data_IF_745213283718
#
_entry.id   IF_745213283718
#
_cell.length_a   1.000
_cell.length_b   1.000
_cell.length_c   1.000
_cell.angle_alpha   90.00
_cell.angle_beta   90.00
_cell.angle_gamma   90.00
#
_symmetry.space_group_name_H-M   'P 1'
#
loop_
_entity.id
_entity.type
_entity.pdbx_description
1 polymer ?
#
# COMPACT_ATOMS: atom_id res chain seq x y z
N UNK A 1 -22.08 -20.36 -3.13
CA UNK A 1 -21.48 -18.90 -4.56
C UNK A 1 -22.73 -18.13 -4.23
N UNK A 2 -22.09 -16.93 -4.24
CA UNK A 2 -23.66 -15.69 -4.50
C UNK A 2 -23.41 -15.50 -5.91
N UNK A 3 -24.66 -14.82 -6.01
CA UNK A 3 -25.63 -14.14 -7.29
C UNK A 3 -24.77 -12.46 -7.81
N UNK A 4 -24.38 -11.70 -6.89
CA UNK A 4 -23.53 -10.92 -6.77
C UNK A 4 -22.83 -10.31 -5.06
N UNK A 5 -21.97 -9.48 -5.70
CA UNK A 5 -21.44 -8.75 -4.85
C UNK A 5 -21.91 -7.03 -4.73
N UNK A 6 -21.45 -5.93 -4.37
CA UNK A 6 -21.92 -4.63 -3.48
C UNK A 6 -20.55 -3.83 -3.70
N UNK A 7 -20.83 -2.83 -4.32
CA UNK A 7 -20.04 -1.53 -4.59
C UNK A 7 -20.00 -0.68 -3.65
N UNK A 8 -19.60 0.49 -3.06
CA UNK A 8 -19.79 1.58 -1.76
C UNK A 8 -19.09 2.29 -2.75
N UNK A 9 -19.59 3.86 -3.02
CA UNK A 9 -18.53 4.94 -3.04
C UNK A 9 -19.12 6.04 -2.07
N UNK A 10 -19.42 5.82 -0.82
CA UNK A 10 -19.80 6.51 -0.32
C UNK A 10 -18.69 7.47 0.45
N UNK A 11 -17.27 6.62 -0.01
CA UNK A 11 -15.59 7.69 0.79
C UNK A 11 -15.29 8.81 -0.61
N UNK A 12 -16.26 8.47 -1.45
CA UNK A 12 -15.61 8.93 -2.22
C UNK A 12 -15.82 10.92 -2.69
N UNK A 13 -15.75 11.34 -1.45
CA UNK A 13 -16.09 12.89 -0.55
C UNK A 13 -14.44 13.02 -0.43
N UNK A 14 -13.91 12.33 0.09
CA UNK A 14 -12.63 13.02 0.43
C UNK A 14 -11.23 11.62 -0.35
N UNK A 15 -11.87 10.87 -1.06
CA UNK A 15 -10.78 9.30 -2.02
C UNK A 15 -11.35 9.53 -3.37
N UNK A 16 -11.40 10.12 -4.15
CA UNK A 16 -12.47 10.40 -5.77
C UNK A 16 -12.39 8.96 -6.58
N UNK A 17 -11.06 8.75 -6.56
CA UNK A 17 -10.51 7.14 -6.96
C UNK A 17 -11.54 5.44 -6.23
N UNK A 18 -11.54 5.77 -4.85
CA UNK A 18 -11.61 4.87 -3.97
C UNK A 18 -13.48 4.53 -4.68
N UNK A 19 -12.96 2.92 -4.34
CA UNK A 19 -14.35 1.73 -4.44
C UNK A 19 -14.08 0.74 -3.67
N UNK A 20 -15.49 0.91 -2.74
CA UNK A 20 -15.19 -0.34 -1.65
C UNK A 20 -16.51 -1.66 -2.70
N UNK A 21 -15.47 -2.94 -2.96
CA UNK A 21 -15.98 -3.99 -3.31
C UNK A 21 -16.37 -5.57 -2.18
N UNK A 22 -17.34 -5.55 -1.90
CA UNK A 22 -18.00 -6.15 -0.37
C UNK A 22 -18.31 -7.29 -1.61
N UNK A 23 -18.01 -8.35 -0.66
CA UNK A 23 -18.38 -9.83 -1.21
C UNK A 23 -18.19 -10.49 0.48
N UNK A 24 -19.17 -11.77 0.68
CA UNK A 24 -19.44 -12.49 1.34
C UNK A 24 -18.29 -12.77 2.33
N UNK A 25 -17.08 -12.75 1.57
CA UNK A 25 -16.20 -13.20 2.21
C UNK A 25 -14.95 -11.74 2.74
N UNK A 26 -15.51 -10.62 2.11
CA UNK A 26 -14.35 -9.51 2.27
C UNK A 26 -15.72 -8.50 2.45
N UNK A 27 -15.26 -7.56 3.64
CA UNK A 27 -16.63 -6.57 4.10
C UNK A 27 -15.83 -5.26 3.60
N UNK A 28 -16.36 -4.46 3.27
CA UNK A 28 -16.04 -2.94 3.27
C UNK A 28 -14.84 -2.55 4.73
N UNK A 29 -13.97 -1.71 4.25
CA UNK A 29 -12.52 -1.24 4.85
C UNK A 29 -12.82 -0.96 6.33
N UNK A 30 -14.21 -0.16 6.32
CA UNK A 30 -14.88 0.68 7.27
C UNK A 30 -15.23 -0.46 8.51
N UNK A 31 -15.91 -1.50 8.27
CA UNK A 31 -16.19 -3.09 9.09
C UNK A 31 -17.36 -2.71 9.56
N UNK A 32 -18.50 -1.99 8.74
CA UNK A 32 -19.66 -1.29 9.08
C UNK A 32 -20.39 -1.71 8.05
N UNK A 33 -20.07 -1.81 6.67
CA UNK A 33 -20.41 -2.07 5.47
C UNK A 33 -20.43 -4.10 5.30
N UNK A 34 -21.46 -4.98 5.73
CA UNK A 34 -21.48 -6.50 5.61
C UNK A 34 -21.58 -6.65 3.69
N UNK A 35 -21.63 -7.83 3.11
CA UNK A 35 -22.38 -8.14 2.42
C UNK A 35 -23.95 -8.55 2.22
N UNK A 36 -24.37 -8.12 3.33
CA UNK A 36 -25.69 -7.89 3.67
C UNK A 36 -26.42 -6.67 4.01
N UNK A 37 -25.59 -6.36 4.42
CA UNK A 37 -25.84 -4.63 4.48
C UNK A 37 -26.14 -3.96 2.98
N UNK A 38 -24.71 -4.55 2.24
CA UNK A 38 -24.71 -3.88 0.32
C UNK A 38 -26.23 -4.29 0.25
N UNK A 39 -26.34 -5.92 0.56
CA UNK A 39 -27.74 -6.24 -0.51
C UNK A 39 -29.04 -5.23 0.17
N UNK A 40 -28.83 -5.02 1.25
CA UNK A 40 -30.04 -4.19 1.95
C UNK A 40 -30.41 -2.75 1.43
N UNK A 41 -28.89 -2.33 1.48
CA UNK A 41 -28.66 -0.82 1.18
C UNK A 41 -28.80 -0.51 -0.48
N UNK A 42 -28.36 -1.54 -1.46
CA UNK A 42 -28.80 -1.11 -2.62
C UNK A 42 -30.09 -1.25 -3.15
N UNK A 43 -31.18 -2.08 -2.06
CA UNK A 43 -32.52 -2.38 -2.44
C UNK A 43 -33.21 -1.09 -2.11
N UNK A 44 -33.04 -0.68 -0.79
CA UNK A 44 -33.66 0.40 -0.36
C UNK A 44 -32.95 1.89 -0.81
N UNK A 45 -31.84 1.86 -1.04
CA UNK A 45 -32.18 3.20 -2.14
C UNK A 45 -31.24 2.94 -3.44
N UNK A 46 -31.64 2.37 -4.45
CA UNK A 46 -30.91 2.09 -5.87
C UNK A 46 -30.40 3.19 -6.71
N UNK A 47 -30.11 4.27 -6.26
CA UNK A 47 -29.62 5.46 -6.89
C UNK A 47 -28.50 5.94 -5.51
N UNK A 48 -28.36 4.99 -4.61
CA UNK A 48 -27.58 5.36 -3.42
C UNK A 48 -26.01 5.58 -4.04
N UNK A 49 -24.98 5.42 -2.97
CA UNK A 49 -23.31 4.96 -3.08
C UNK A 49 -23.36 3.94 -2.79
N UNK A 50 -24.33 3.40 -2.51
CA UNK A 50 -23.92 1.62 -2.34
C UNK A 50 -24.83 1.12 -3.43
N UNK A 51 -24.42 -0.08 -4.22
CA UNK A 51 -24.72 -0.69 -5.57
C UNK A 51 -24.61 -2.01 -5.92
N UNK A 52 -25.16 -2.48 -6.32
CA UNK A 52 -25.05 -3.96 -6.69
C UNK A 52 -23.94 -4.08 -7.88
N UNK A 53 -22.88 -4.70 -7.90
CA UNK A 53 -22.01 -5.43 -8.72
C UNK A 53 -22.26 -7.00 -9.35
N UNK A 54 -22.71 -6.94 -10.50
CA UNK A 54 -22.91 -8.56 -11.05
C UNK A 54 -21.32 -9.41 -11.15
N UNK A 55 -21.41 -10.52 -10.64
CA UNK A 55 -19.64 -10.94 -10.68
C UNK A 55 -19.04 -10.73 -11.94
N UNK A 56 -19.76 -11.92 -12.90
CA UNK A 56 -19.24 -11.46 -14.30
C UNK A 56 -18.04 -12.93 -14.27
N UNK A 57 -17.01 -12.90 -15.20
CA UNK A 57 -16.55 -13.73 -15.06
C UNK A 57 -15.04 -14.27 -13.85
N UNK A 58 -14.94 -15.23 -13.06
CA UNK A 58 -13.51 -15.73 -12.43
C UNK A 58 -12.41 -14.98 -13.13
N UNK A 59 -11.71 -14.20 -13.07
CA UNK A 59 -10.06 -14.10 -13.75
C UNK A 59 -9.37 -14.61 -13.21
N UNK A 60 -9.34 -14.86 -11.73
CA UNK A 60 -8.53 -15.55 -10.71
C UNK A 60 -8.73 -15.32 -9.56
N UNK A 61 -8.75 -16.73 -9.07
CA UNK A 61 -9.75 -17.15 -7.86
C UNK A 61 -9.04 -17.42 -6.55
N UNK A 62 -7.85 -17.21 -6.48
CA UNK A 62 -6.43 -16.74 -5.59
C UNK A 62 -6.96 -15.43 -5.59
N UNK A 63 -6.57 -15.25 -6.30
CA UNK A 63 -6.72 -12.83 -6.02
C UNK A 63 -7.72 -12.50 -5.43
N UNK A 64 -9.22 -13.17 -6.44
CA UNK A 64 -10.04 -13.00 -6.33
C UNK A 64 -10.20 -11.54 -7.17
N UNK A 65 -10.02 -11.61 -8.20
CA UNK A 65 -10.17 -11.24 -9.54
C UNK A 65 -11.55 -11.38 -10.37
N UNK A 66 -12.47 -10.66 -10.21
CA UNK A 66 -13.60 -10.50 -11.33
C UNK A 66 -13.97 -9.51 -12.53
N UNK A 67 -14.28 -9.91 -13.50
CA UNK A 67 -14.40 -9.09 -14.85
C UNK A 67 -15.58 -8.12 -14.27
N UNK A 68 -16.69 -8.33 -13.62
CA UNK A 68 -17.58 -7.84 -12.91
C UNK A 68 -16.98 -6.44 -12.06
N UNK A 69 -16.40 -7.29 -11.19
CA UNK A 69 -15.40 -6.17 -10.06
C UNK A 69 -14.74 -5.13 -10.50
N UNK A 70 -13.86 -5.45 -11.56
CA UNK A 70 -12.84 -4.96 -12.09
C UNK A 70 -14.09 -3.55 -13.18
N UNK A 71 -15.08 -4.05 -14.03
CA UNK A 71 -16.00 -3.01 -14.80
C UNK A 71 -16.54 -2.31 -14.08
N UNK A 72 -17.06 -2.62 -12.50
CA UNK A 72 -17.64 -1.59 -11.76
C UNK A 72 -17.00 -0.76 -10.91
N UNK A 73 -15.64 -0.84 -10.68
CA UNK A 73 -14.13 -0.07 -10.11
C UNK A 73 -13.83 0.84 -10.99
N UNK A 74 -13.92 0.11 -12.45
CA UNK A 74 -13.21 0.96 -13.82
C UNK A 74 -14.37 2.45 -14.14
N UNK A 75 -15.46 1.90 -13.83
CA UNK A 75 -16.68 2.83 -14.07
C UNK A 75 -16.58 3.73 -12.96
N UNK A 76 -16.63 3.48 -11.51
CA UNK A 76 -16.96 3.91 -10.30
C UNK A 76 -15.59 5.00 -9.90
N UNK A 77 -14.25 4.67 -10.20
CA UNK A 77 -13.15 5.43 -10.18
C UNK A 77 -12.97 6.31 -11.64
N UNK A 78 -13.84 6.59 -12.55
CA UNK A 78 -13.29 7.58 -13.63
C UNK A 78 -12.44 7.06 -14.28
N UNK A 79 -11.89 5.78 -14.61
CA UNK A 79 -10.90 5.09 -14.85
C UNK A 79 -9.40 5.16 -14.36
N UNK A 80 -9.93 5.94 -13.37
CA UNK A 80 -8.53 5.35 -12.66
C UNK A 80 -7.66 3.94 -12.06
N UNK A 81 -8.70 3.22 -11.68
CA UNK A 81 -8.40 1.90 -11.35
C UNK A 81 -9.27 1.37 -12.05
N UNK A 82 -8.14 0.53 -13.00
CA UNK A 82 -8.92 -0.44 -13.94
C UNK A 82 -9.02 -1.85 -13.47
N UNK A 83 -8.24 -2.52 -12.19
CA UNK A 83 -8.03 -3.78 -11.66
C UNK A 83 -8.59 -4.02 -10.53
N UNK A 84 -9.01 -4.83 -9.91
CA UNK A 84 -8.94 -5.12 -8.66
C UNK A 84 -8.53 -6.35 -8.20
N UNK A 85 -7.51 -7.03 -7.07
CA UNK A 85 -7.66 -8.23 -6.53
C UNK A 85 -8.21 -7.50 -5.35
N UNK A 86 -9.06 -8.77 -4.88
CA UNK A 86 -9.42 -8.60 -3.19
C UNK A 86 -8.74 -8.91 -2.29
N UNK A 87 -7.92 -10.44 -3.06
CA UNK A 87 -7.31 -11.27 -1.75
C UNK A 87 -5.84 -11.05 -1.18
N UNK A 88 -5.13 -9.66 -2.41
CA UNK A 88 -3.57 -9.29 -1.78
C UNK A 88 -3.81 -7.73 -1.59
N UNK A 89 -2.43 -7.66 -1.08
CA UNK A 89 -1.78 -6.40 -0.47
C UNK A 89 -0.61 -5.95 -2.04
N UNK A 90 -0.49 -6.78 -3.09
CA UNK A 90 0.52 -6.25 -4.14
C UNK A 90 -0.19 -6.44 -5.35
N UNK A 91 0.23 -6.04 -6.41
CA UNK A 91 -0.06 -5.47 -7.51
C UNK A 91 -1.20 -4.63 -8.06
N UNK A 92 -2.33 -5.14 -7.95
CA UNK A 92 -3.63 -4.40 -7.85
C UNK A 92 -4.16 -4.40 -6.60
N UNK A 93 -4.16 -4.05 -5.23
CA UNK A 93 -4.67 -4.57 -4.43
C UNK A 93 -5.91 -3.74 -4.43
N UNK A 94 -6.52 -3.98 -3.90
CA UNK A 94 -8.30 -3.27 -3.48
C UNK A 94 -7.96 -1.84 -2.59
N UNK A 95 -8.08 -0.53 -3.38
CA UNK A 95 -7.86 0.80 -2.55
C UNK A 95 -8.32 0.91 -1.08
N UNK A 96 -8.06 1.36 -0.84
CA UNK A 96 -8.15 2.52 0.58
C UNK A 96 -8.64 3.92 0.94
N UNK A 97 -9.99 3.95 1.33
CA UNK A 97 -9.86 5.16 1.86
C UNK A 97 -9.53 5.98 2.78
N UNK A 98 -9.97 5.51 4.28
CA UNK A 98 -9.30 6.35 5.09
C UNK A 98 -10.30 6.37 6.66
N UNK A 99 -11.63 6.02 6.44
CA UNK A 99 -11.73 5.19 7.60
C UNK A 99 -11.76 3.74 7.99
N UNK A 100 -11.08 3.24 7.08
CA UNK A 100 -10.16 1.65 7.66
C UNK A 100 -9.98 1.32 9.07
N UNK A 101 -10.31 0.51 9.82
CA UNK A 101 -10.15 -0.01 11.36
C UNK A 101 -9.05 -0.43 11.56
N UNK A 102 -8.05 -0.92 10.31
CA UNK A 102 -7.10 -1.17 10.67
C UNK A 102 -6.63 -1.40 9.34
N UNK A 103 -4.57 -0.87 9.41
CA UNK A 103 -4.02 -1.07 7.74
C UNK A 103 -2.98 -2.55 8.18
N UNK A 104 -2.54 -3.19 6.84
CA UNK A 104 -1.35 -4.39 6.91
C UNK A 104 -0.56 -3.27 6.32
N UNK A 105 0.94 -3.35 6.35
CA UNK A 105 2.14 -2.87 5.52
C UNK A 105 2.88 -4.06 5.57
N UNK A 106 3.67 -3.85 4.62
CA UNK A 106 4.90 -4.68 4.08
C UNK A 106 6.27 -4.27 5.27
N UNK A 107 6.94 -5.31 5.36
CA UNK A 107 7.95 -4.60 6.09
C UNK A 107 9.04 -6.09 4.97
N UNK A 108 9.82 -5.28 4.22
CA UNK A 108 10.79 -5.69 3.37
C UNK A 108 12.29 -6.94 4.22
N UNK A 109 12.37 -6.18 5.23
CA UNK A 109 13.54 -6.79 6.07
C UNK A 109 13.06 -8.72 6.61
N UNK A 110 11.91 -8.52 6.65
CA UNK A 110 12.02 -10.22 7.30
C UNK A 110 10.21 -10.41 6.15
N UNK A 111 9.97 -9.89 4.90
CA UNK A 111 9.29 -10.32 4.08
C UNK A 111 7.72 -10.60 4.25
N UNK A 112 7.96 -10.18 4.95
CA UNK A 112 6.41 -10.12 5.68
C UNK A 112 5.40 -8.70 6.00
N UNK A 113 4.20 -9.09 6.42
CA UNK A 113 3.17 -8.03 6.72
C UNK A 113 2.56 -7.75 8.31
N UNK A 114 3.49 -6.54 8.20
CA UNK A 114 2.50 -5.88 9.67
C UNK A 114 1.49 -5.50 9.62
N UNK A 115 0.61 -5.84 10.77
CA UNK A 115 -1.10 -4.96 11.28
C UNK A 115 -0.83 -3.80 12.19
N UNK A 116 -1.61 -3.17 11.91
CA UNK A 116 -1.75 -2.07 13.27
C UNK A 116 -2.80 -1.20 12.98
N UNK A 117 -3.91 -0.87 13.77
CA UNK A 117 -5.24 -0.84 13.91
C UNK A 117 -5.41 1.36 14.51
N UNK A 118 -6.42 1.74 14.09
CA UNK A 118 -6.44 3.06 14.53
C UNK A 118 -6.25 3.55 15.17
N UNK A 119 -6.41 3.13 16.74
CA UNK A 119 -6.64 3.58 17.85
C UNK A 119 -5.25 3.15 18.95
N UNK A 120 -4.09 2.50 18.22
CA UNK A 120 -3.18 2.06 18.57
C UNK A 120 -2.17 3.31 18.32
N UNK A 121 -1.49 3.85 20.12
CA UNK A 121 -1.03 5.08 20.29
C UNK A 121 0.06 4.84 20.18
N UNK A 122 1.27 3.28 19.73
CA UNK A 122 2.42 3.61 20.17
C UNK A 122 3.22 3.38 18.63
N UNK A 123 4.28 3.30 18.28
CA UNK A 123 5.05 3.41 17.36
C UNK A 123 4.99 1.39 16.58
N UNK A 124 4.75 1.31 15.75
CA UNK A 124 4.82 0.03 14.73
C UNK A 124 6.34 -0.67 14.86
N UNK A 125 6.32 -1.68 14.94
CA UNK A 125 7.89 -2.72 14.98
C UNK A 125 9.16 -1.94 13.66
N UNK A 126 8.28 -1.18 12.49
CA UNK A 126 9.47 -0.19 11.97
C UNK A 126 9.68 1.24 12.13
N UNK A 127 8.80 1.69 13.86
CA UNK A 127 9.08 2.96 14.22
C UNK A 127 8.17 3.94 13.73
N UNK A 128 7.08 3.55 12.57
CA UNK A 128 6.17 4.33 12.10
C UNK A 128 4.67 4.52 13.34
N UNK A 129 3.97 5.15 13.26
CA UNK A 129 3.11 5.40 13.81
C UNK A 129 1.20 5.05 12.83
N UNK A 130 0.77 4.87 13.19
CA UNK A 130 -0.14 4.73 12.45
C UNK A 130 -1.21 5.63 11.84
N UNK A 131 -0.89 7.15 11.31
CA UNK A 131 -1.38 8.18 11.02
C UNK A 131 -0.33 7.94 10.00
N UNK A 132 1.22 7.71 10.16
CA UNK A 132 1.98 7.19 8.80
C UNK A 132 1.68 6.33 7.51
N UNK A 133 1.33 5.06 8.65
CA UNK A 133 1.00 4.28 7.75
C UNK A 133 -0.54 4.44 6.85
N UNK A 134 -1.28 4.88 7.24
CA UNK A 134 -2.64 5.79 7.13
C UNK A 134 -2.41 6.87 5.77
N UNK A 135 -1.27 7.34 5.80
CA UNK A 135 -1.17 8.55 4.86
C UNK A 135 -0.76 7.13 3.78
N UNK A 136 0.61 6.45 3.70
CA UNK A 136 0.19 5.19 2.94
C UNK A 136 -0.59 4.68 2.55
N UNK A 137 -1.70 4.53 2.74
CA UNK A 137 -2.39 3.48 2.49
C UNK A 137 -3.91 4.34 1.98
N UNK A 138 -3.61 5.31 2.38
CA UNK A 138 -5.18 6.16 2.08
C UNK A 138 -5.17 6.72 0.64
N UNK A 139 -6.48 7.69 0.35
CA UNK A 139 -6.42 8.21 -0.37
C UNK A 139 -7.02 7.63 -2.05
N UNK A 140 -7.20 6.27 -2.10
CA UNK A 140 -8.25 6.19 -2.98
C UNK A 140 -6.99 5.55 -4.26
N UNK A 141 -5.98 5.26 -3.72
CA UNK A 141 -4.40 4.63 -4.55
C UNK A 141 -4.46 3.37 -4.71
N UNK A 142 -3.38 2.13 -5.43
CA UNK A 142 -3.51 1.08 -5.36
C UNK A 142 -1.47 1.50 -4.79
N UNK A 143 -1.85 0.97 -3.81
CA UNK A 143 0.07 0.91 -3.01
C UNK A 143 0.26 -0.52 -2.79
N UNK A 144 1.63 -1.20 -3.00
CA UNK A 144 1.75 -1.93 -3.08
C UNK A 144 2.73 -2.51 -1.55
N UNK A 145 1.97 -3.43 -0.78
CA UNK A 145 2.34 -3.86 0.46
C UNK A 145 1.66 -2.54 1.30
N UNK A 146 0.58 -1.65 0.81
CA UNK A 146 -0.24 -1.37 2.07
C UNK A 146 -1.74 -1.35 1.72
N UNK A 147 -2.35 -1.91 3.03
CA UNK A 147 -3.82 -2.33 2.47
C UNK A 147 -4.25 -1.73 3.97
N UNK A 148 -5.63 -1.23 3.55
CA UNK A 148 -6.72 -0.74 4.61
C UNK A 148 -7.34 -2.61 4.79
N UNK A 149 -7.56 -2.60 6.18
CA UNK A 149 -8.35 -3.52 6.84
C UNK A 149 -9.65 -3.23 7.44
N UNK A 150 -10.66 -3.92 7.39
CA UNK A 150 -11.61 -4.11 8.88
C UNK A 150 -10.99 -5.31 9.44
N UNK A 151 -11.65 -5.23 10.51
CA UNK A 151 -11.48 -6.37 11.44
C UNK A 151 -12.24 -7.44 10.93
N UNK A 152 -13.06 -7.66 10.95
CA UNK A 152 -14.35 -8.52 9.86
C UNK A 152 -13.57 -9.21 8.84
N UNK A 153 -12.76 -8.38 8.07
CA UNK A 153 -12.12 -9.15 7.15
C UNK A 153 -11.07 -9.76 7.48
N UNK A 154 -10.53 -9.00 8.32
CA UNK A 154 -9.14 -10.28 8.93
C UNK A 154 -10.00 -11.77 9.81
N UNK A 155 -11.09 -12.03 9.75
CA UNK A 155 -11.66 -13.30 10.52
C UNK A 155 -12.35 -14.02 8.89
N UNK A 156 -12.15 -13.86 8.17
CA UNK A 156 -12.31 -14.42 6.62
C UNK A 156 -10.93 -15.55 6.36
N UNK A 157 -11.67 -16.48 5.86
CA UNK A 157 -10.54 -17.75 5.20
C UNK A 157 -10.00 -17.14 3.94
N UNK A 158 -10.60 -15.70 3.46
CA UNK A 158 -9.99 -15.16 1.94
C UNK A 158 -9.21 -14.53 2.71
N UNK A 159 -8.79 -13.87 3.90
CA UNK A 159 -8.15 -12.86 4.48
C UNK A 159 -6.29 -12.90 3.96
N UNK A 160 -6.08 -11.97 2.75
CA UNK A 160 -5.06 -11.72 2.25
C UNK A 160 -4.15 -13.21 1.45
N UNK A 161 -4.85 -14.07 0.87
CA UNK A 161 -4.99 -15.22 0.59
C UNK A 161 -3.56 -15.64 -0.44
N UNK A 162 -4.03 -14.64 -1.43
CA UNK A 162 -2.73 -14.89 -2.63
C UNK A 162 -1.52 -14.32 -1.69
N UNK A 163 -1.49 -13.65 -0.89
CA UNK A 163 0.00 -13.27 -0.18
C UNK A 163 0.13 -14.44 0.75
N UNK A 164 -0.36 -15.24 1.12
CA UNK A 164 0.16 -16.58 2.26
C UNK A 164 -1.05 -16.47 3.12
N UNK A 165 -1.85 -15.24 3.03
CA UNK A 165 -3.10 -14.81 4.68
C UNK A 165 -2.06 -15.29 6.12
N UNK A 166 -2.65 -15.53 6.97
CA UNK A 166 -2.04 -15.60 8.56
C UNK A 166 -0.88 -15.85 8.57
N UNK A 167 0.00 -16.69 7.60
CA UNK A 167 1.52 -17.03 7.57
C UNK A 167 2.45 -15.76 6.86
N UNK A 168 1.20 -15.14 6.61
CA UNK A 168 2.71 -13.62 6.11
C UNK A 168 2.41 -13.10 6.89
N UNK A 169 1.35 -12.95 7.80
CA UNK A 169 1.39 -11.55 8.82
C UNK A 169 2.82 -12.14 10.02
N UNK A 170 3.08 -11.16 10.36
CA UNK A 170 4.31 -11.16 10.97
C UNK A 170 4.14 -10.10 12.82
N UNK A 171 3.48 -9.07 12.22
CA UNK A 171 3.49 -8.71 13.39
C UNK A 171 1.92 -7.99 13.71
N UNK A 172 1.89 -8.04 15.22
CA UNK A 172 0.59 -6.91 15.43
C UNK A 172 0.07 -6.66 16.72
N UNK A 173 -0.73 -5.54 17.03
CA UNK A 173 -1.15 -5.59 18.55
C UNK A 173 -1.81 -6.45 19.03
N UNK A 174 -1.44 -6.10 20.16
CA UNK A 174 -2.14 -7.50 21.35
C UNK A 174 -3.49 -7.37 21.07
N UNK A 175 -4.42 -5.99 21.40
CA UNK A 175 -5.71 -5.67 21.44
C UNK A 175 -6.12 -6.23 19.87
N UNK A 176 -5.68 -6.20 18.91
CA UNK A 176 -6.06 -6.82 17.41
C UNK A 176 -6.10 -8.36 17.56
N UNK A 177 -4.90 -8.93 17.64
CA UNK A 177 -4.57 -10.62 18.11
C UNK A 177 -5.62 -11.03 18.81
N UNK A 178 -6.21 -10.56 20.25
CA UNK A 178 -7.10 -11.37 20.82
C UNK A 178 -8.67 -11.32 20.41
N UNK A 179 -8.82 -10.17 19.69
CA UNK A 179 -9.87 -9.45 19.11
C UNK A 179 -10.17 -10.68 17.63
N UNK A 180 -9.18 -11.00 16.78
CA UNK A 180 -9.46 -12.09 16.05
C UNK A 180 -8.67 -13.46 16.19
N UNK A 181 -8.45 -13.95 17.45
CA UNK A 181 -7.12 -14.83 17.83
C UNK A 181 -8.06 -16.33 17.30
N UNK A 182 -9.49 -16.08 17.56
CA UNK A 182 -10.37 -17.35 17.36
C UNK A 182 -10.38 -17.71 15.68
N UNK A 183 -9.91 -16.66 15.35
CA UNK A 183 -9.78 -17.04 13.35
C UNK A 183 -8.29 -17.23 12.93
N UNK A 184 -7.39 -17.05 13.60
CA UNK A 184 -5.90 -17.34 13.32
C UNK A 184 -5.78 -18.76 13.38
N UNK A 185 -4.81 -19.36 12.29
CA UNK A 185 -4.73 -20.56 12.48
C UNK A 185 -3.52 -21.00 13.71
N UNK A 186 -3.89 -21.94 14.59
CA UNK A 186 -3.02 -22.55 15.80
C UNK A 186 -1.61 -22.80 15.80
N UNK A 187 -1.12 -22.69 14.94
CA UNK A 187 -0.29 -23.17 13.45
C UNK A 187 0.91 -22.26 13.71
N UNK A 188 0.07 -20.94 13.54
CA UNK A 188 0.42 -19.30 13.49
C UNK A 188 0.91 -18.42 14.52
N UNK A 189 -0.71 -18.49 15.21
CA UNK A 189 -0.94 -18.15 16.50
C UNK A 189 -0.07 -17.12 17.84
N UNK A 190 0.95 -18.47 18.27
CA UNK A 190 2.09 -17.96 18.87
C UNK A 190 3.50 -17.67 18.14
N UNK A 191 3.48 -17.57 17.08
CA UNK A 191 4.36 -16.83 15.97
C UNK A 191 4.48 -15.90 15.59
N UNK A 192 3.11 -15.44 15.93
CA UNK A 192 3.14 -13.66 15.28
C UNK A 192 3.66 -12.68 16.46
N UNK A 193 4.32 -12.11 16.99
CA UNK A 193 4.89 -10.95 18.19
C UNK A 193 3.93 -9.59 18.12
N UNK A 194 3.56 -9.34 19.20
CA UNK A 194 3.01 -8.05 19.62
C UNK A 194 4.12 -6.97 20.34
N UNK A 195 3.51 -5.96 20.10
CA UNK A 195 4.46 -5.17 21.10
C UNK A 195 4.96 -5.29 22.14
N UNK A 196 4.10 -6.05 23.32
CA UNK A 196 4.92 -6.92 24.37
C UNK A 196 6.03 -7.48 24.10
N UNK A 197 6.24 -7.81 23.12
CA UNK A 197 7.78 -8.97 22.48
C UNK A 197 8.64 -8.97 22.04
N UNK A 198 8.03 -7.75 20.63
CA UNK A 198 9.18 -6.97 20.50
C UNK A 198 8.84 -5.61 19.61
N UNK A 199 10.16 -4.77 19.76
CA UNK A 199 9.89 -3.28 19.60
C UNK A 199 10.89 -2.86 18.27
N UNK A 200 11.63 -3.71 18.01
CA UNK A 200 12.29 -3.14 16.73
C UNK A 200 12.55 -4.11 15.54
N UNK A 201 12.56 -4.03 14.18
CA UNK A 201 12.57 -5.25 12.91
C UNK A 201 14.18 -6.01 13.44
N UNK A 202 14.89 -5.73 13.72
CA UNK A 202 15.82 -6.47 14.40
C UNK A 202 15.40 -8.03 15.24
N UNK A 203 14.89 -7.31 16.36
CA UNK A 203 14.06 -8.03 17.54
C UNK A 203 12.89 -9.08 17.05
N UNK A 204 12.39 -8.72 15.88
CA UNK A 204 11.53 -9.13 14.65
C UNK A 204 11.52 -9.98 14.26
N UNK A 205 12.94 -9.90 13.16
CA UNK A 205 13.59 -11.18 12.72
C UNK A 205 13.74 -12.19 13.75
N UNK A 206 14.84 -11.87 14.82
CA UNK A 206 15.19 -12.65 15.56
C UNK A 206 14.39 -13.67 16.15
N UNK A 207 12.95 -12.95 16.47
CA UNK A 207 11.80 -13.91 17.17
C UNK A 207 11.15 -14.90 16.03
N UNK A 208 11.01 -14.09 14.93
CA UNK A 208 10.27 -15.20 13.42
C UNK A 208 11.27 -16.35 13.60
N UNK A 209 12.79 -16.05 13.97
CA UNK A 209 13.57 -17.58 13.20
C UNK A 209 13.55 -18.48 14.76
N UNK A 210 13.39 -17.89 15.71
CA UNK A 210 13.38 -18.73 17.04
C UNK A 210 11.97 -19.23 16.86
N UNK A 211 10.96 -18.66 16.32
CA UNK A 211 9.25 -19.53 16.84
C UNK A 211 9.54 -20.24 15.73
N UNK A 212 10.01 -20.28 14.52
CA UNK A 212 9.86 -20.95 13.78
C UNK A 212 8.62 -20.42 12.55
N UNK A 213 8.26 -19.36 12.59
CA UNK A 213 7.26 -18.40 11.82
C UNK A 213 7.62 -18.96 10.08
N UNK A 214 5.64 -19.61 9.90
CA UNK A 214 6.04 -20.16 8.21
C UNK A 214 6.76 -18.81 7.58
N UNK A 215 6.66 -17.15 7.20
CA UNK A 215 7.68 -16.40 6.83
C UNK A 215 8.72 -17.00 6.64
N UNK A 216 9.71 -17.50 7.39
CA UNK A 216 11.16 -17.82 7.41
C UNK A 216 11.63 -18.40 6.24
N UNK A 217 11.04 -19.27 5.72
CA UNK A 217 10.95 -20.12 4.54
C UNK A 217 10.67 -19.28 3.35
N UNK A 218 10.73 -18.24 3.11
CA UNK A 218 10.59 -17.33 2.43
C UNK A 218 11.69 -16.07 2.02
N UNK A 219 12.55 -16.37 3.05
CA UNK A 219 13.51 -15.57 3.28
C UNK A 219 14.75 -16.49 2.59
N UNK A 220 14.58 -17.64 1.91
CA UNK A 220 15.55 -18.47 0.61
C UNK A 220 15.67 -17.93 -0.23
N UNK A 221 14.63 -17.23 -0.70
CA UNK A 221 14.23 -16.39 -1.96
C UNK A 221 14.29 -15.27 -2.27
N UNK A 222 14.94 -14.51 -0.77
CA UNK A 222 15.53 -12.91 -0.72
C UNK A 222 16.82 -12.76 -1.40
N UNK A 223 17.06 -12.16 -2.60
CA UNK A 223 17.74 -11.65 -2.89
C UNK A 223 19.08 -11.41 -1.87
N UNK A 224 19.93 -12.17 -1.16
CA UNK A 224 20.89 -11.65 -0.48
C UNK A 224 21.05 -10.18 -0.80
N UNK A 225 21.16 -8.88 0.05
CA UNK A 225 21.41 -7.77 -0.35
C UNK A 225 23.02 -7.51 -0.79
N UNK A 226 23.28 -7.14 -1.61
CA UNK A 226 24.46 -7.44 -2.31
C UNK A 226 25.41 -5.94 -1.33
N UNK A 227 26.00 -6.73 0.13
CA UNK A 227 26.87 -5.82 0.49
C UNK A 227 27.78 -5.06 -0.65
N UNK A 228 27.35 -3.63 0.08
CA UNK A 228 28.20 -2.95 -1.08
C UNK A 228 29.25 -2.68 -0.31
N UNK A 229 30.14 -3.71 -1.14
CA UNK A 229 32.01 -3.51 -0.44
C UNK A 229 32.51 -1.94 -0.64
N UNK A 230 32.98 -1.26 0.06
CA UNK A 230 33.32 -0.10 0.48
C UNK A 230 33.95 0.15 -0.57
N UNK A 231 34.08 0.53 -2.03
CA UNK A 231 34.75 1.25 -3.34
C UNK A 231 36.04 1.74 -2.52
N UNK A 232 37.32 1.22 -1.95
CA UNK A 232 38.41 1.74 -1.86
C UNK A 232 38.80 2.78 -3.06
N UNK A 233 38.65 3.87 -2.42
CA UNK A 233 39.27 5.49 -3.59
C UNK A 233 40.54 4.67 -3.93
N UNK A 234 40.86 4.00 -4.90
CA UNK A 234 41.99 4.33 -6.28
C UNK A 234 42.18 6.12 -6.47
N UNK A 235 42.76 6.89 -6.35
CA UNK A 235 43.39 7.83 -6.92
C UNK A 235 43.77 8.01 -8.79
N UNK A 236 42.91 8.61 -9.48
CA UNK A 236 43.22 8.50 -10.74
C UNK A 236 45.01 8.70 -11.16
N UNK A 237 45.26 8.00 -12.05
CA UNK A 237 46.44 8.22 -13.05
C UNK A 237 46.76 10.06 -13.51
N UNK A 238 47.52 10.52 -13.19
CA UNK A 238 47.65 11.80 -14.21
C UNK A 238 48.19 11.11 -15.21
N UNK A 239 47.89 11.16 -16.48
CA UNK A 239 48.75 11.28 -18.14
C UNK A 239 47.83 12.15 -19.55
N UNK A 240 48.55 12.87 -19.58
CA UNK A 240 48.55 12.39 -21.33
C UNK A 240 46.78 13.60 -21.42
N UNK A 241 47.29 15.16 -21.85
CA UNK A 241 46.18 15.92 -22.75
C UNK A 241 46.27 14.97 -24.18
N UNK A 242 45.44 14.78 -25.06
CA UNK A 242 45.34 15.29 -26.24
C UNK A 242 43.78 15.98 -26.87
N UNK A 243 44.19 17.30 -27.32
CA UNK A 243 42.84 17.84 -27.99
C UNK A 243 42.55 17.45 -28.96
N UNK A 244 41.11 16.47 -29.05
CA UNK A 244 40.71 16.61 -30.78
C UNK A 244 39.32 15.25 -29.93
N UNK A 245 38.48 16.36 -31.07
CA UNK A 245 36.76 15.66 -31.04
C UNK A 245 35.90 16.11 -29.83
N UNK A 246 35.56 17.19 -29.43
CA UNK A 246 34.33 17.91 -29.84
C UNK A 246 33.88 17.56 -30.89
N UNK A 247 32.82 16.55 -30.72
CA UNK A 247 31.82 16.23 -31.83
C UNK A 247 30.87 15.40 -30.71
N UNK A 248 29.69 16.10 -30.90
CA UNK A 248 28.33 16.20 -30.26
C UNK A 248 28.00 14.71 -30.29
N UNK A 249 26.95 13.81 -29.53
CA UNK A 249 25.45 12.95 -29.70
C UNK A 249 25.26 12.67 -28.33
N UNK A 250 24.28 13.92 -27.47
CA UNK A 250 22.61 13.63 -27.76
C UNK A 250 22.64 12.53 -26.91
N UNK A 251 22.14 12.13 -25.73
CA UNK A 251 20.26 11.53 -25.38
C UNK A 251 20.54 12.50 -23.84
N UNK A 252 19.29 13.03 -23.88
CA UNK A 252 18.77 13.62 -23.18
C UNK A 252 17.77 12.94 -21.92
N UNK A 253 18.25 13.60 -20.99
CA UNK A 253 17.82 13.23 -19.39
C UNK A 253 17.37 14.74 -18.78
N UNK A 254 15.83 14.45 -19.06
CA UNK A 254 15.25 15.34 -18.38
C UNK A 254 15.55 16.47 -17.79
N UNK A 255 14.53 17.89 -17.98
CA UNK A 255 15.08 18.95 -17.90
C UNK A 255 13.77 19.73 -16.59
N UNK A 256 14.64 20.32 -15.36
CA UNK A 256 14.08 21.28 -14.62
C UNK A 256 13.39 20.89 -13.07
N UNK A 257 13.89 21.15 -11.57
CA UNK A 257 14.59 22.12 -11.39
C UNK A 257 14.25 22.57 -10.28
N UNK A 258 14.72 22.98 -9.32
CA UNK A 258 16.05 22.89 -8.60
C UNK A 258 16.51 22.59 -7.41
N UNK A 259 17.64 21.91 -7.00
CA UNK A 259 18.77 21.45 -5.77
C UNK A 259 19.10 22.13 -5.42
N UNK A 260 18.73 22.70 -4.06
CA UNK A 260 19.73 23.42 -3.31
C UNK A 260 20.56 22.55 -1.97
N UNK A 261 21.78 22.37 -1.75
CA UNK A 261 22.40 21.77 -1.13
C UNK A 261 23.41 22.65 -0.25
N UNK A 262 23.77 22.75 0.67
CA UNK A 262 24.12 23.54 1.64
C UNK A 262 25.05 23.00 2.71
N UNK A 263 26.19 22.67 2.87
CA UNK A 263 26.92 22.07 3.60
C UNK A 263 27.78 22.58 4.76
N UNK A 264 27.72 22.24 5.74
CA UNK A 264 28.43 23.60 6.80
C UNK A 264 27.69 24.98 6.98
N UNK A 265 26.19 25.38 6.46
CA UNK A 265 26.02 26.90 6.41
C UNK A 265 25.71 27.11 7.49
N UNK A 266 25.95 28.55 8.04
CA UNK A 266 25.36 29.70 8.89
C UNK A 266 24.48 30.09 8.19
N UNK A 267 23.44 30.25 7.95
CA UNK A 267 22.06 31.36 7.01
C UNK A 267 21.45 32.49 8.14
N UNK A 268 22.04 33.46 7.95
CA UNK A 268 20.77 34.16 9.17
C UNK A 268 20.25 35.01 7.91
N UNK A 269 19.00 35.29 7.60
CA UNK A 269 18.01 35.91 6.89
C UNK A 269 16.83 36.02 7.60
N UNK A 270 15.73 37.24 7.71
CA UNK A 270 15.08 38.15 7.75
C UNK A 270 13.44 37.41 6.91
N UNK A 271 13.90 37.04 5.51
CA UNK A 271 12.87 37.02 4.84
C UNK A 271 13.79 36.07 3.66
N UNK A 272 13.39 34.66 2.77
CA UNK A 272 13.67 34.08 1.85
C UNK A 272 12.44 33.94 0.95
N UNK A 273 12.67 34.39 -0.05
CA UNK A 273 11.36 34.09 -0.84
C UNK A 273 11.80 33.53 -2.46
N UNK A 274 11.51 31.86 -2.90
CA UNK A 274 12.17 31.49 -4.04
C UNK A 274 10.90 30.94 -5.11
N UNK A 275 10.85 31.66 -6.37
CA UNK A 275 9.94 31.74 -7.22
C UNK A 275 10.31 31.11 -8.59
N UNK A 276 10.04 30.24 -9.42
CA UNK A 276 9.81 29.86 -10.44
C UNK A 276 9.61 30.38 -11.71
N UNK A 277 10.75 30.99 -12.20
CA UNK A 277 10.02 31.47 -13.55
C UNK A 277 9.82 30.93 -14.40
N UNK A 278 8.43 30.67 -14.69
CA UNK A 278 7.73 30.33 -16.23
C UNK A 278 7.07 31.04 -17.45
N UNK A 279 7.88 30.40 -18.41
CA UNK A 279 7.95 31.30 -19.63
C UNK A 279 6.33 31.48 -20.07
N UNK A 280 6.37 32.88 -20.65
CA UNK A 280 5.12 34.20 -21.31
C UNK A 280 4.77 33.45 -22.32
N UNK A 281 3.49 32.91 -22.52
CA UNK A 281 2.99 32.45 -23.57
C UNK A 281 2.29 33.75 -24.20
N UNK A 282 2.92 33.93 -25.29
CA UNK A 282 1.99 35.07 -26.10
C UNK A 282 0.94 34.93 -26.94
N UNK A 283 -0.29 35.28 -26.57
CA UNK A 283 -1.44 34.86 -27.69
C UNK A 283 -1.13 35.88 -28.68
N UNK A 284 -1.32 35.42 -29.69
CA UNK A 284 -1.52 36.67 -30.62
C UNK A 284 -3.35 36.45 -31.15
N UNK A 285 -3.76 37.73 -30.88
CA UNK A 285 -5.14 37.75 -31.69
C UNK A 285 -4.94 37.91 -33.23
N UNK A 286 -5.04 37.43 -33.67
CA UNK A 286 -5.45 37.05 -35.13
C UNK A 286 -6.50 37.46 -35.28
N UNK A 287 -7.58 38.64 -36.16
CA UNK A 287 -8.88 38.82 -36.11
C UNK A 287 -9.03 38.04 -37.55
N UNK A 288 -10.40 37.65 -37.51
CA UNK A 288 -11.17 37.88 -38.77
C UNK A 288 -12.92 37.84 -38.23
#
# INVERSE_FOLDING_TARGET
EVDSFYGCTLCQSFAPTHVCVITPQRYANCGAISWFDGRAASRVDPKGPIFKIEVGEVLDPVKGEYSGANEAVKKKSLGEIERVWLYTAFGYPHTSCGCFEAAAFYIPEVDGLGIVHRDFKDVTVNGLPFSTIADSTAGGRQVDGFHGLSIEYMRSPKFLIADGGWNRIVWMPKEVKERVGAFIPKEVYDKIPTEEDVKTIEELKAYLQEKGHPVVERWKEMPKEVAVEPVEATPPPEEALTPALLQAQTIPLTMGGFKIVLKDAKITARRVIIKKTGVEKRVERGGR
#
